data_IF_728368928009
#
_entry.id   IF_728368928009
#
_cell.length_a   1.000
_cell.length_b   1.000
_cell.length_c   1.000
_cell.angle_alpha   90.00
_cell.angle_beta   90.00
_cell.angle_gamma   90.00
#
_symmetry.space_group_name_H-M   'P 1'
#
loop_
_entity.id
_entity.type
_entity.pdbx_description
1 polymer ?
#
# COMPACT_ATOMS: atom_id res chain seq x y z
N UNK A 1 2.42 -10.03 -3.66
CA UNK A 1 3.61 -10.21 -3.30
C UNK A 1 4.32 -8.69 -2.55
N UNK A 2 4.36 -8.42 -1.88
CA UNK A 2 5.16 -7.02 -1.30
C UNK A 2 6.77 -7.11 -1.08
N UNK A 3 7.52 -6.67 -1.63
CA UNK A 3 8.51 -6.45 -1.24
C UNK A 3 9.07 -5.90 -0.29
N UNK A 4 9.72 -6.64 0.92
CA UNK A 4 10.17 -6.22 2.13
C UNK A 4 11.48 -5.91 2.32
N UNK A 5 12.42 -5.02 2.21
CA UNK A 5 13.94 -4.71 2.71
C UNK A 5 14.20 -4.49 4.00
N UNK A 6 15.52 -4.49 4.03
CA UNK A 6 16.08 -4.54 5.40
C UNK A 6 17.28 -4.60 5.96
N UNK A 7 18.05 -3.42 6.39
CA UNK A 7 18.89 -3.16 7.50
C UNK A 7 20.75 -2.73 7.77
N UNK A 8 21.12 -2.27 8.54
CA UNK A 8 21.83 -2.05 8.84
C UNK A 8 22.27 -2.31 9.96
N UNK A 9 23.67 -2.97 10.80
CA UNK A 9 24.50 -3.54 11.86
C UNK A 9 25.47 -2.41 12.46
N UNK A 10 25.63 -2.04 13.81
CA UNK A 10 26.31 -0.69 14.09
C UNK A 10 27.18 -1.77 15.33
N UNK A 11 28.60 -1.58 15.59
CA UNK A 11 29.53 -2.08 16.35
C UNK A 11 28.72 -2.34 17.90
N UNK A 12 27.87 -2.04 18.04
CA UNK A 12 26.97 -1.90 19.65
C UNK A 12 25.91 -3.03 19.62
N UNK A 13 26.21 -3.66 19.07
CA UNK A 13 24.53 -5.45 18.45
C UNK A 13 23.72 -4.62 18.40
N UNK A 14 23.16 -3.32 18.29
CA UNK A 14 21.82 -2.51 17.76
C UNK A 14 22.25 -2.67 16.18
N UNK A 15 20.61 -2.81 15.57
CA UNK A 15 20.37 -3.12 14.54
C UNK A 15 19.14 -1.87 13.94
N UNK A 16 19.50 -1.39 12.95
CA UNK A 16 18.63 -1.02 12.52
C UNK A 16 17.77 -1.08 11.25
N UNK A 17 16.43 -1.24 10.89
CA UNK A 17 15.58 -2.11 10.46
C UNK A 17 15.08 -1.17 9.65
N UNK A 18 14.55 -1.27 7.92
CA UNK A 18 13.69 -0.19 7.51
C UNK A 18 12.83 -1.44 6.61
N UNK A 19 11.41 -1.08 6.66
CA UNK A 19 10.39 -1.97 5.91
C UNK A 19 9.62 -1.12 4.87
N UNK A 20 9.56 -1.97 3.73
CA UNK A 20 8.92 -1.16 2.92
C UNK A 20 7.77 -2.50 1.98
N UNK A 21 7.20 -1.90 1.73
CA UNK A 21 5.92 -2.59 0.61
C UNK A 21 5.55 -1.62 -0.57
N UNK A 22 6.24 -1.98 -1.50
CA UNK A 22 5.83 -1.54 -2.76
C UNK A 22 4.79 -1.36 -3.28
N UNK A 23 3.91 -2.33 -2.87
CA UNK A 23 2.73 -2.62 -3.52
C UNK A 23 1.53 -1.22 -2.75
N UNK A 24 1.56 -1.19 -1.31
CA UNK A 24 1.13 -0.51 -0.75
C UNK A 24 1.43 0.89 -0.23
N UNK A 25 2.61 1.43 -0.82
CA UNK A 25 3.47 2.22 -0.13
C UNK A 25 3.51 2.59 1.65
N UNK A 26 3.72 1.32 2.27
CA UNK A 26 3.67 1.48 3.55
C UNK A 26 5.55 1.44 3.92
N UNK A 27 5.98 2.16 4.58
CA UNK A 27 7.36 2.66 4.45
C UNK A 27 7.30 3.05 6.33
N UNK A 28 8.30 1.28 6.44
CA UNK A 28 8.66 1.99 7.89
C UNK A 28 10.12 1.66 8.18
N UNK A 29 10.86 2.46 9.79
CA UNK A 29 11.66 2.35 10.37
C UNK A 29 11.75 1.85 11.96
N UNK A 30 12.72 1.04 12.50
CA UNK A 30 12.82 0.75 14.08
C UNK A 30 14.22 0.59 13.74
N UNK A 31 14.34 0.58 15.30
CA UNK A 31 15.96 -0.10 15.86
C UNK A 31 15.52 -1.18 16.78
N UNK A 32 16.32 -2.47 16.41
CA UNK A 32 16.39 -3.01 17.80
C UNK A 32 17.32 -3.38 18.04
N UNK A 33 17.91 -3.86 19.64
CA UNK A 33 19.08 -3.87 20.28
C UNK A 33 19.95 -5.78 20.51
N UNK A 34 19.19 -6.81 19.84
CA UNK A 34 19.77 -7.77 19.90
C UNK A 34 19.04 -8.71 18.44
N UNK A 35 19.98 -9.51 18.34
CA UNK A 35 18.83 -10.56 17.06
C UNK A 35 18.21 -10.82 17.02
N UNK A 36 17.67 -11.79 18.48
CA UNK A 36 16.58 -12.53 18.65
C UNK A 36 15.22 -11.30 18.48
N UNK A 37 15.31 -10.07 18.69
CA UNK A 37 14.47 -9.13 18.09
C UNK A 37 14.35 -8.79 16.69
N UNK A 38 15.90 -8.76 16.01
CA UNK A 38 15.61 -8.56 14.93
C UNK A 38 14.89 -9.98 13.94
N UNK A 39 15.53 -11.24 14.57
CA UNK A 39 14.76 -12.34 13.88
C UNK A 39 12.92 -12.57 13.98
N UNK A 40 12.28 -11.93 15.38
CA UNK A 40 10.98 -11.37 15.34
C UNK A 40 10.40 -10.39 14.19
N UNK A 41 11.00 -9.64 14.17
CA UNK A 41 10.39 -8.36 13.27
C UNK A 41 10.62 -8.95 11.74
N UNK A 42 11.96 -10.12 11.37
CA UNK A 42 12.22 -10.41 10.14
C UNK A 42 10.77 -11.44 10.00
N UNK A 43 10.53 -12.87 10.68
CA UNK A 43 9.41 -13.15 10.65
C UNK A 43 7.92 -12.49 11.23
N UNK A 44 8.05 -11.55 11.35
CA UNK A 44 6.96 -11.06 11.59
C UNK A 44 5.94 -10.07 10.21
N UNK A 45 7.32 -9.77 9.62
CA UNK A 45 6.80 -9.03 8.46
C UNK A 45 7.11 -10.09 7.20
N UNK A 46 7.98 -11.05 7.27
CA UNK A 46 7.84 -12.63 6.70
C UNK A 46 8.66 -11.60 4.99
N UNK A 47 9.66 -10.86 4.66
CA UNK A 47 9.80 -10.05 3.40
C UNK A 47 10.46 -11.19 2.17
N UNK A 48 10.05 -10.83 1.62
CA UNK A 48 10.29 -11.65 -0.09
C UNK A 48 11.89 -11.32 -0.33
N UNK A 49 12.64 -9.86 0.39
CA UNK A 49 14.37 -9.88 0.03
C UNK A 49 14.67 -9.00 1.43
N UNK A 50 15.74 -9.83 1.93
CA UNK A 50 16.20 -8.50 2.47
C UNK A 50 17.82 -7.91 2.17
N UNK A 51 17.72 -6.69 2.17
CA UNK A 51 19.13 -5.97 1.69
C UNK A 51 20.01 -5.84 2.74
N UNK A 52 21.01 -6.03 2.91
CA UNK A 52 21.71 -5.86 4.29
C UNK A 52 23.76 -5.27 3.35
N UNK A 53 23.71 -4.99 4.96
CA UNK A 53 25.77 -4.69 4.99
C UNK A 53 26.44 -5.51 5.14
N UNK A 54 27.76 -5.62 4.57
CA UNK A 54 28.48 -6.95 5.33
C UNK A 54 28.95 -7.39 6.36
N UNK A 55 28.43 -6.24 7.37
CA UNK A 55 28.33 -6.45 8.76
C UNK A 55 26.81 -7.39 9.27
N UNK A 56 26.41 -7.58 8.53
CA UNK A 56 25.12 -8.91 8.68
C UNK A 56 25.23 -10.00 8.48
N UNK A 57 27.00 -10.21 7.83
CA UNK A 57 26.98 -11.72 7.77
C UNK A 57 27.87 -12.30 8.99
N UNK A 58 28.01 -11.34 9.42
CA UNK A 58 28.72 -11.91 11.05
C UNK A 58 27.92 -11.52 12.16
N UNK A 59 26.87 -10.65 11.93
CA UNK A 59 26.47 -10.68 13.28
C UNK A 59 25.54 -12.18 13.59
N UNK A 60 25.70 -12.94 13.56
CA UNK A 60 25.48 -14.06 14.56
C UNK A 60 24.12 -14.51 13.61
N UNK A 61 23.71 -13.93 13.20
CA UNK A 61 21.84 -14.57 12.32
C UNK A 61 22.37 -15.59 11.54
N UNK A 62 21.57 -16.73 11.64
CA UNK A 62 21.59 -17.88 10.94
C UNK A 62 20.95 -17.60 9.32
N UNK A 63 21.77 -17.22 8.59
CA UNK A 63 21.74 -16.86 7.47
C UNK A 63 20.72 -18.04 6.36
N UNK A 64 20.97 -19.33 6.71
CA UNK A 64 20.70 -20.74 6.38
C UNK A 64 19.27 -20.71 6.43
N UNK A 65 18.87 -20.45 7.61
CA UNK A 65 17.24 -20.38 8.24
C UNK A 65 16.69 -19.26 7.62
N UNK A 66 17.15 -18.58 7.51
CA UNK A 66 16.41 -17.07 6.60
C UNK A 66 15.84 -17.41 5.51
N UNK A 67 17.12 -18.07 4.52
CA UNK A 67 17.14 -18.26 2.87
C UNK A 67 16.16 -19.45 2.39
N UNK A 68 16.58 -20.74 3.06
CA UNK A 68 16.43 -21.99 3.06
C UNK A 68 15.50 -22.49 3.47
N UNK A 69 14.81 -21.93 4.81
CA UNK A 69 13.53 -22.57 5.43
C UNK A 69 12.58 -20.97 5.29
N UNK A 70 13.03 -19.82 5.31
CA UNK A 70 11.61 -18.89 4.93
C UNK A 70 11.67 -19.00 3.27
N UNK A 71 12.76 -18.94 2.83
CA UNK A 71 12.58 -18.60 1.24
C UNK A 71 12.75 -17.23 1.10
N UNK A 72 13.76 -16.17 1.74
CA UNK A 72 13.80 -15.41 2.12
C UNK A 72 15.35 -14.92 1.08
N UNK A 73 15.02 -14.15 0.22
CA UNK A 73 16.29 -13.78 -0.80
C UNK A 73 17.14 -12.84 0.43
N UNK A 74 18.12 -13.15 -0.04
CA UNK A 74 19.84 -12.16 1.06
C UNK A 74 20.60 -11.31 -0.03
N UNK A 75 20.42 -10.14 0.12
CA UNK A 75 21.40 -9.75 -0.78
C UNK A 75 22.36 -8.51 -0.24
N UNK A 76 23.62 -8.67 -0.38
CA UNK A 76 24.71 -7.66 0.35
C UNK A 76 24.90 -6.39 -0.82
N UNK A 77 24.56 -5.04 -0.43
CA UNK A 77 24.76 -3.55 -1.05
C UNK A 77 25.69 -3.26 -0.62
N UNK A 78 26.62 -2.48 -1.61
CA UNK A 78 28.18 -1.90 -1.79
C UNK A 78 28.04 -1.01 -0.13
N UNK A 79 28.97 -0.93 0.54
CA UNK A 79 28.98 0.14 1.50
C UNK A 79 28.40 1.91 1.45
N UNK A 80 28.35 2.08 -0.08
CA UNK A 80 28.16 3.88 -0.60
C UNK A 80 26.40 3.64 0.28
N UNK A 81 25.47 2.43 -0.48
CA UNK A 81 23.67 2.78 0.20
C UNK A 81 23.85 2.96 1.63
N UNK A 82 24.99 2.77 2.65
CA UNK A 82 24.70 3.15 3.92
C UNK A 82 26.01 3.88 4.31
N UNK A 83 26.04 4.46 3.88
CA UNK A 83 26.47 6.13 3.92
C UNK A 83 25.43 7.10 5.00
N UNK A 84 25.72 7.63 6.09
CA UNK A 84 24.81 8.08 6.42
C UNK A 84 24.13 9.96 5.84
N UNK A 85 24.98 10.34 5.09
CA UNK A 85 24.25 11.61 4.67
C UNK A 85 23.61 11.26 3.44
N UNK A 86 24.75 10.29 2.73
CA UNK A 86 23.85 9.91 1.20
C UNK A 86 22.49 9.11 1.87
N UNK A 87 22.05 8.61 2.66
CA UNK A 87 20.96 7.94 2.88
C UNK A 87 19.95 8.77 3.43
N UNK A 88 20.46 9.96 4.63
CA UNK A 88 19.77 11.32 4.64
C UNK A 88 19.55 12.17 3.37
N UNK A 89 19.92 12.24 2.39
CA UNK A 89 20.00 13.12 1.17
C UNK A 89 18.72 12.52 0.36
N UNK A 90 19.04 11.20 0.15
CA UNK A 90 18.07 10.28 -0.60
C UNK A 90 16.68 10.08 -0.32
N UNK A 91 16.73 10.48 1.24
CA UNK A 91 15.54 10.62 2.03
C UNK A 91 15.06 11.70 1.55
N UNK A 92 15.51 13.05 2.27
CA UNK A 92 14.79 14.20 1.97
C UNK A 92 14.56 14.55 0.57
N UNK A 93 15.24 14.11 -0.25
CA UNK A 93 15.03 14.35 -2.18
C UNK A 93 13.52 13.79 -2.34
N UNK A 94 13.55 12.64 -1.92
CA UNK A 94 12.53 11.54 -1.99
C UNK A 94 10.84 12.34 -1.55
N UNK A 95 11.00 12.69 -0.28
CA UNK A 95 9.88 13.25 0.30
C UNK A 95 10.07 14.83 0.21
N UNK A 96 10.57 15.26 -0.53
CA UNK A 96 10.53 17.07 -1.31
C UNK A 96 10.62 17.40 0.00
N UNK A 97 11.41 16.92 1.07
CA UNK A 97 11.64 18.07 2.73
C UNK A 97 13.28 18.12 2.51
N UNK A 98 13.46 19.82 3.17
CA UNK A 98 14.42 20.01 3.43
C UNK A 98 15.55 19.39 5.47
N UNK A 99 14.82 19.03 5.62
CA UNK A 99 14.93 18.00 7.22
C UNK A 99 14.05 16.80 7.40
N UNK A 100 14.48 15.87 7.78
CA UNK A 100 13.75 14.61 8.66
C UNK A 100 13.08 14.90 9.75
N UNK A 101 13.40 16.05 10.36
CA UNK A 101 13.07 16.51 11.84
C UNK A 101 11.99 16.27 12.11
N UNK A 102 11.03 16.76 11.33
CA UNK A 102 9.71 16.78 11.26
C UNK A 102 9.09 15.51 10.99
N UNK A 103 9.80 14.59 10.37
CA UNK A 103 9.31 12.96 10.50
C UNK A 103 9.37 12.28 11.79
N UNK A 104 9.65 12.83 13.15
CA UNK A 104 9.96 11.66 14.01
C UNK A 104 10.68 10.54 13.91
N UNK A 105 11.75 10.67 13.03
CA UNK A 105 12.82 9.78 12.78
C UNK A 105 14.23 9.97 13.58
N UNK A 106 14.85 11.12 13.93
CA UNK A 106 15.83 11.36 14.51
C UNK A 106 16.16 10.73 15.85
N UNK A 107 15.71 9.88 16.81
CA UNK A 107 15.53 8.94 17.63
C UNK A 107 16.40 7.62 17.02
N UNK A 108 16.03 7.57 15.67
CA UNK A 108 16.40 5.82 14.86
C UNK A 108 17.32 6.55 13.77
N UNK A 109 18.69 6.79 14.37
CA UNK A 109 20.24 6.85 13.58
C UNK A 109 20.06 6.24 12.83
N UNK A 110 20.51 5.01 13.35
CA UNK A 110 20.67 3.44 12.52
C UNK A 110 19.07 3.30 11.30
N UNK A 111 18.32 2.77 12.18
CA UNK A 111 17.43 3.09 11.03
C UNK A 111 16.85 3.89 10.19
N UNK A 112 17.34 5.20 10.44
CA UNK A 112 17.10 5.82 9.37
C UNK A 112 18.02 5.67 7.93
N UNK A 113 19.90 5.23 8.52
CA UNK A 113 20.04 5.01 7.17
C UNK A 113 20.05 3.17 6.92
N UNK A 114 19.03 2.66 7.57
CA UNK A 114 18.83 1.28 6.36
C UNK A 114 17.87 2.13 5.80
N UNK A 115 16.82 2.91 5.85
CA UNK A 115 15.70 3.44 5.16
C UNK A 115 16.31 4.34 4.23
N UNK A 116 17.45 5.20 4.08
CA UNK A 116 18.13 5.43 3.44
C UNK A 116 18.65 4.82 2.36
N UNK A 117 19.42 3.50 2.78
CA UNK A 117 19.64 2.31 1.91
C UNK A 117 18.82 1.97 1.29
N UNK A 118 17.29 1.42 1.48
CA UNK A 118 16.42 0.83 1.11
C UNK A 118 15.65 1.88 0.07
N UNK A 119 15.69 3.39 0.27
CA UNK A 119 15.15 3.90 -0.87
C UNK A 119 16.02 4.09 -2.01
N UNK A 120 17.87 4.18 -1.80
CA UNK A 120 18.37 4.22 -2.85
C UNK A 120 18.39 3.31 -3.68
N UNK A 121 18.40 1.67 -2.79
CA UNK A 121 18.20 0.71 -3.83
C UNK A 121 16.89 0.41 -4.70
N UNK A 122 15.74 0.92 -4.23
CA UNK A 122 14.80 0.95 -5.12
C UNK A 122 14.74 2.21 -5.94
N UNK A 123 14.79 3.37 -6.00
CA UNK A 123 15.00 4.62 -7.20
C UNK A 123 16.21 3.61 -8.00
N UNK A 124 16.96 2.87 -8.06
CA UNK A 124 18.12 2.15 -8.49
C UNK A 124 17.36 1.01 -9.62
N UNK A 125 16.24 0.47 -8.69
CA UNK A 125 16.07 -1.02 -9.53
C UNK A 125 14.92 -0.92 -9.87
N UNK A 126 13.92 -0.01 -8.97
CA UNK A 126 12.23 0.14 -9.82
C UNK A 126 12.38 1.25 -11.14
N UNK A 127 13.29 2.20 -11.22
CA UNK A 127 13.55 3.03 -12.15
C UNK A 127 12.03 3.73 -13.06
N UNK A 128 11.09 3.66 -11.70
CA UNK A 128 9.99 4.89 -12.24
C UNK A 128 9.55 5.42 -10.76
N UNK A 129 8.44 6.42 -10.83
CA UNK A 129 7.97 7.04 -9.49
C UNK A 129 7.85 6.46 -8.53
N UNK A 130 8.36 6.36 -7.65
CA UNK A 130 8.02 6.07 -5.98
C UNK A 130 7.11 6.88 -5.02
N UNK A 131 6.71 7.86 -6.07
CA UNK A 131 5.50 9.01 -5.31
C UNK A 131 4.47 8.15 -4.36
N UNK A 132 4.00 7.01 -4.54
CA UNK A 132 3.07 6.68 -3.76
C UNK A 132 3.04 6.09 -2.04
N UNK A 133 4.70 6.22 -2.32
CA UNK A 133 5.48 6.21 -0.59
C UNK A 133 5.43 7.28 -0.03
N UNK A 134 4.61 8.30 0.55
CA UNK A 134 4.36 9.11 0.65
C UNK A 134 5.04 9.45 1.80
N UNK A 135 5.36 8.47 3.04
CA UNK A 135 5.50 8.41 4.25
C UNK A 135 6.08 7.55 5.12
N UNK A 136 7.34 8.43 5.81
CA UNK A 136 8.44 7.40 6.70
C UNK A 136 8.10 7.18 7.97
N UNK A 137 7.30 6.21 8.29
CA UNK A 137 6.95 6.03 9.67
C UNK A 137 7.89 5.23 10.85
N UNK A 138 8.26 5.82 11.86
CA UNK A 138 8.84 5.46 12.77
C UNK A 138 7.92 4.10 13.62
N UNK A 139 8.49 2.93 14.16
CA UNK A 139 7.61 2.36 15.27
C UNK A 139 8.42 1.78 16.29
N UNK A 140 7.97 1.30 17.36
CA UNK A 140 8.49 1.28 18.44
C UNK A 140 8.23 -0.71 18.41
N UNK A 141 9.08 -0.95 18.73
CA UNK A 141 9.42 -2.77 18.77
C UNK A 141 8.04 -2.87 19.95
N UNK A 142 8.04 -2.50 20.91
CA UNK A 142 7.29 -2.68 22.15
C UNK A 142 5.50 -2.20 22.53
N UNK A 143 5.21 -1.41 21.19
CA UNK A 143 3.90 -1.49 21.11
C UNK A 143 2.85 -2.05 20.96
N UNK A 144 3.28 -3.06 20.44
CA UNK A 144 2.94 -4.53 20.24
C UNK A 144 3.15 -5.79 20.77
N UNK A 145 2.50 -6.73 21.47
CA UNK A 145 2.88 -8.07 22.34
C UNK A 145 4.08 -9.10 20.99
N UNK A 146 4.97 -9.27 21.71
CA UNK A 146 5.97 -9.67 20.94
C UNK A 146 5.25 -11.65 20.96
N UNK A 147 4.79 -11.98 19.62
CA UNK A 147 4.36 -13.29 19.33
C UNK A 147 5.79 -13.91 18.24
N UNK A 148 6.42 -14.89 18.75
CA UNK A 148 7.29 -15.38 18.67
C UNK A 148 6.61 -16.56 17.60
N UNK A 149 7.68 -17.23 16.30
CA UNK A 149 7.11 -17.58 15.47
C UNK A 149 6.51 -18.63 15.55
N UNK A 150 6.93 -19.44 16.86
CA UNK A 150 6.15 -20.68 17.11
C UNK A 150 5.00 -20.65 17.71
N UNK A 151 4.82 -19.34 18.57
CA UNK A 151 3.62 -19.16 19.36
C UNK A 151 2.79 -18.87 18.00
N UNK A 152 2.98 -17.73 17.08
CA UNK A 152 2.17 -17.45 16.00
C UNK A 152 1.67 -18.57 15.51
N UNK A 153 2.43 -19.89 14.99
CA UNK A 153 2.11 -20.99 13.68
C UNK A 153 1.23 -21.95 14.81
N UNK A 154 1.77 -22.31 16.05
CA UNK A 154 1.03 -23.05 16.95
C UNK A 154 -0.02 -22.74 17.49
N UNK A 155 -0.66 -21.47 17.01
CA UNK A 155 -1.93 -20.69 17.36
C UNK A 155 -2.46 -20.61 16.48
N UNK A 156 -2.32 -21.01 15.34
CA UNK A 156 -2.59 -21.41 13.95
C UNK A 156 -3.64 -19.87 13.07
N UNK A 157 -2.67 -18.76 13.82
CA UNK A 157 -3.55 -17.28 13.53
C UNK A 157 -3.84 -16.58 12.07
N UNK A 158 -2.84 -17.07 11.17
CA UNK A 158 -3.14 -16.63 9.59
C UNK A 158 -3.45 -18.01 8.83
N UNK A 159 -3.24 -19.02 8.99
CA UNK A 159 -2.93 -20.30 8.37
C UNK A 159 -2.80 -21.46 9.53
N UNK A 160 -3.54 -22.04 8.85
CA UNK A 160 -3.34 -23.40 9.72
C UNK A 160 -2.21 -24.73 9.48
N UNK A 161 -1.69 -25.46 10.68
CA UNK A 161 -0.21 -25.89 10.82
C UNK A 161 -0.05 -27.09 9.40
N UNK A 162 -1.36 -27.64 9.43
CA UNK A 162 -0.80 -29.28 8.25
C UNK A 162 -0.79 -28.40 6.79
N UNK A 163 -1.65 -27.58 6.45
CA UNK A 163 -2.14 -27.55 5.06
C UNK A 163 -1.77 -26.23 5.00
N UNK A 164 -1.06 -25.46 5.63
CA UNK A 164 -0.91 -23.54 5.12
C UNK A 164 -1.96 -22.89 4.46
N UNK A 165 -3.11 -23.24 4.84
CA UNK A 165 -4.05 -22.57 4.34
C UNK A 165 -4.84 -21.58 5.20
N UNK A 166 -5.51 -20.56 4.62
CA UNK A 166 -6.41 -19.27 5.66
C UNK A 166 -7.52 -20.27 6.41
N UNK A 167 -8.05 -21.44 5.41
CA UNK A 167 -9.25 -21.99 6.01
C UNK A 167 -8.73 -22.56 7.12
N UNK A 168 -9.63 -22.13 8.29
CA UNK A 168 -9.10 -23.03 9.36
C UNK A 168 -8.74 -22.50 10.60
N UNK A 169 -7.90 -21.22 10.08
CA UNK A 169 -7.06 -20.20 11.07
C UNK A 169 -7.95 -19.35 11.86
N UNK A 170 -7.46 -19.14 12.71
CA UNK A 170 -8.00 -17.83 13.93
C UNK A 170 -8.71 -16.79 13.01
N UNK A 171 -7.91 -16.08 11.96
CA UNK A 171 -7.65 -14.84 10.50
C UNK A 171 -9.17 -15.40 9.46
N UNK A 172 -9.48 -16.63 9.14
CA UNK A 172 -10.18 -17.02 8.39
C UNK A 172 -11.75 -17.11 8.99
N UNK A 173 -11.83 -17.30 10.84
CA UNK A 173 -13.10 -17.26 11.51
C UNK A 173 -13.79 -15.97 11.46
N UNK A 174 -12.61 -15.21 11.99
CA UNK A 174 -12.57 -13.50 12.20
C UNK A 174 -12.96 -12.87 11.02
N UNK A 175 -12.44 -13.05 9.62
CA UNK A 175 -12.19 -11.72 8.79
C UNK A 175 -13.74 -11.99 7.63
N UNK A 176 -14.83 -11.55 8.46
CA UNK A 176 -16.07 -10.40 7.66
C UNK A 176 -15.27 -9.13 6.95
N UNK A 177 -14.33 -8.79 6.81
CA UNK A 177 -13.56 -7.61 6.04
C UNK A 177 -15.05 -7.03 4.82
N UNK A 178 -14.77 -6.10 4.64
CA UNK A 178 -15.36 -5.61 3.07
C UNK A 178 -14.65 -5.72 1.89
N UNK A 179 -13.37 -4.53 2.24
CA UNK A 179 -12.12 -4.36 1.56
C UNK A 179 -10.92 -5.40 1.68
N UNK A 180 -10.20 -5.29 1.06
CA UNK A 180 -8.89 -5.40 0.91
C UNK A 180 -8.20 -5.16 1.77
N UNK A 181 -7.86 -3.68 2.11
CA UNK A 181 -6.97 -3.05 2.82
C UNK A 181 -7.90 -3.50 4.26
N UNK A 182 -9.13 -3.49 4.43
CA UNK A 182 -9.74 -4.05 5.94
C UNK A 182 -9.10 -5.56 6.40
N UNK A 183 -8.99 -6.36 5.01
CA UNK A 183 -8.51 -7.81 5.27
C UNK A 183 -6.94 -7.50 5.90
N UNK A 184 -6.39 -7.09 5.32
CA UNK A 184 -4.79 -6.94 5.92
C UNK A 184 -4.44 -5.83 6.69
N UNK A 185 -5.44 -5.03 7.69
CA UNK A 185 -5.36 -4.48 8.70
C UNK A 185 -5.98 -5.38 9.52
N UNK A 186 -7.00 -6.16 9.55
CA UNK A 186 -7.45 -7.34 10.08
C UNK A 186 -6.10 -8.23 10.31
N UNK A 187 -5.47 -8.65 9.19
CA UNK A 187 -4.60 -9.62 9.60
C UNK A 187 -3.15 -9.09 10.24
N UNK A 188 -2.83 -8.00 9.83
CA UNK A 188 -1.90 -7.29 10.81
C UNK A 188 -1.99 -6.98 12.06
N UNK A 189 -3.26 -6.58 12.87
CA UNK A 189 -3.98 -6.70 14.17
C UNK A 189 -4.23 -8.27 15.01
N UNK A 190 -4.24 -9.11 14.05
CA UNK A 190 -4.24 -10.70 14.58
C UNK A 190 -2.61 -10.99 14.89
N UNK A 191 -1.33 -10.29 14.39
CA UNK A 191 -0.28 -10.54 14.45
C UNK A 191 0.31 -10.27 14.93
N UNK A 192 -0.13 -8.88 15.36
CA UNK A 192 0.30 -7.83 16.47
C UNK A 192 -0.68 -7.33 17.11
N UNK A 193 -0.74 -8.04 18.53
CA UNK A 193 -1.96 -7.10 18.96
C UNK A 193 -1.09 -6.17 20.14
N UNK A 194 -2.33 -5.33 20.43
CA UNK A 194 -1.77 -3.88 20.92
C UNK A 194 -1.81 -4.22 22.58
N UNK A 195 -0.55 -3.59 23.14
CA UNK A 195 -0.67 -3.74 24.22
C UNK A 195 -1.16 -2.72 25.19
N UNK A 196 -0.91 -1.55 24.56
CA UNK A 196 -1.70 -0.39 25.39
C UNK A 196 -3.13 -0.72 25.60
N UNK A 197 -3.50 -0.27 27.27
CA UNK A 197 -4.74 -0.53 27.15
C UNK A 197 -5.62 0.60 27.04
N UNK A 198 -5.34 1.81 26.85
CA UNK A 198 -6.28 2.70 26.26
C UNK A 198 -6.39 2.97 25.39
N UNK A 199 -5.44 2.42 23.94
CA UNK A 199 -5.78 1.85 22.48
C UNK A 199 -6.64 1.03 22.17
N UNK A 200 -6.42 -0.45 23.17
CA UNK A 200 -7.64 -1.59 23.20
C UNK A 200 -8.42 -0.72 23.93
N UNK A 201 -9.08 -0.41 24.95
CA UNK A 201 -10.32 0.24 25.38
C UNK A 201 -10.69 0.89 24.17
N UNK A 202 -10.21 1.78 23.40
CA UNK A 202 -10.94 2.72 22.63
C UNK A 202 -11.54 2.35 21.14
N UNK A 203 -10.78 0.93 21.26
CA UNK A 203 -11.35 -0.37 19.89
C UNK A 203 -12.73 -0.65 20.84
N UNK A 204 -12.69 -1.35 22.09
CA UNK A 204 -13.91 -1.79 22.48
C UNK A 204 -15.19 -0.81 22.69
N UNK A 205 -14.90 0.61 22.78
CA UNK A 205 -16.27 1.57 23.17
C UNK A 205 -16.79 1.73 21.67
N UNK A 206 -15.62 1.62 20.52
CA UNK A 206 -15.79 1.97 19.13
C UNK A 206 -16.90 0.79 18.34
N UNK A 207 -16.62 -0.74 18.96
CA UNK A 207 -17.13 -2.15 18.77
C UNK A 207 -18.37 -2.05 19.32
N UNK A 208 -18.43 -1.77 20.62
CA UNK A 208 -19.44 -1.21 21.32
C UNK A 208 -20.57 -0.36 20.90
N UNK A 209 -20.21 0.61 20.21
CA UNK A 209 -21.00 1.76 19.28
C UNK A 209 -21.37 1.22 18.49
N UNK A 210 -20.98 0.22 17.63
CA UNK A 210 -21.23 -0.14 16.22
C UNK A 210 -22.30 -1.97 16.91
N UNK A 211 -22.17 -2.07 18.06
CA UNK A 211 -23.52 -3.27 17.85
C UNK A 211 -24.64 -2.71 18.34
N UNK A 212 -24.02 -1.48 19.02
CA UNK A 212 -25.45 -1.06 19.78
C UNK A 212 -26.61 -0.16 18.41
N UNK A 213 -25.56 0.10 17.08
CA UNK A 213 -26.00 0.67 15.72
C UNK A 213 -26.16 -0.41 15.10
N UNK A 214 -26.99 -0.96 14.79
CA UNK A 214 -26.71 -2.36 13.86
C UNK A 214 -27.11 -1.73 12.52
N UNK A 215 -28.25 -1.09 12.72
CA UNK A 215 -29.09 -0.68 11.07
C UNK A 215 -27.09 0.51 10.51
N UNK A 216 -26.81 0.81 11.31
CA UNK A 216 -25.59 2.10 10.73
C UNK A 216 -24.59 1.43 10.58
N UNK A 217 -24.53 0.04 11.37
CA UNK A 217 -23.22 -0.95 11.12
C UNK A 217 -23.27 -1.36 9.33
N UNK A 218 -24.49 -2.55 9.29
CA UNK A 218 -24.96 -2.39 8.34
C UNK A 218 -24.60 -1.91 6.74
N UNK A 219 -25.43 -0.65 7.09
CA UNK A 219 -24.85 0.88 6.08
C UNK A 219 -23.71 0.93 5.70
N UNK A 220 -22.61 1.11 7.04
CA UNK A 220 -21.37 0.73 6.61
C UNK A 220 -20.74 -0.14 5.56
N UNK A 221 -21.06 -0.93 6.18
CA UNK A 221 -20.98 -2.33 5.47
C UNK A 221 -21.39 -2.14 3.66
N UNK A 222 -22.29 -2.28 3.64
CA UNK A 222 -22.90 -1.83 2.58
C UNK A 222 -21.97 -0.88 0.99
N UNK A 223 -21.61 0.33 2.17
CA UNK A 223 -20.74 1.75 1.27
C UNK A 223 -19.60 0.61 1.35
N UNK A 224 -18.98 0.37 2.19
CA UNK A 224 -17.93 -0.21 1.91
C UNK A 224 -17.53 -1.11 0.75
N UNK A 225 -18.80 -2.10 0.65
CA UNK A 225 -18.74 -3.19 -0.74
C UNK A 225 -17.94 -2.65 -1.89
N UNK A 226 -18.70 -1.87 -2.58
CA UNK A 226 -17.84 -1.48 -4.10
C UNK A 226 -16.25 -0.89 -3.98
N UNK A 227 -16.06 -0.40 -2.55
CA UNK A 227 -14.64 -0.05 -2.43
C UNK A 227 -13.55 -1.08 -2.67
N UNK A 228 -12.43 -0.58 -3.88
CA UNK A 228 -11.60 -1.25 -4.29
C UNK A 228 -10.49 -0.94 -3.88
N UNK A 229 -9.47 -2.16 -3.78
CA UNK A 229 -8.13 -1.10 -3.31
C UNK A 229 -7.00 -0.39 -3.72
N UNK A 230 -7.68 0.85 -2.85
CA UNK A 230 -7.39 2.19 -3.21
C UNK A 230 -5.48 2.30 -2.99
N UNK A 231 -4.96 1.98 -2.39
CA UNK A 231 -3.39 1.66 -2.14
C UNK A 231 -3.02 1.22 -3.05
N UNK A 232 -3.11 -0.31 -3.81
CA UNK A 232 -3.15 -0.41 -4.88
C UNK A 232 -3.25 -0.15 -5.83
N UNK A 233 -4.36 1.05 -5.99
CA UNK A 233 -4.75 2.04 -7.42
C UNK A 233 -3.92 2.97 -7.21
N UNK A 234 -3.78 3.78 -6.25
CA UNK A 234 -2.64 4.78 -5.94
C UNK A 234 -1.33 4.28 -6.60
N UNK A 235 -0.89 3.12 -5.73
CA UNK A 235 0.80 2.42 -6.47
C UNK A 235 0.60 2.61 -8.12
N UNK A 236 -0.26 1.81 -8.72
CA UNK A 236 -0.43 1.67 -10.11
C UNK A 236 -0.56 3.11 -10.93
N UNK A 237 -1.80 4.32 -10.20
CA UNK A 237 -1.44 5.67 -11.07
C UNK A 237 0.47 6.22 -11.05
N UNK A 238 0.93 5.92 -9.45
CA UNK A 238 2.12 6.09 -9.47
C UNK A 238 3.25 5.64 -10.42
N UNK A 239 3.20 4.59 -10.86
CA UNK A 239 3.64 3.39 -11.72
C UNK A 239 3.34 4.14 -12.93
N UNK A 240 2.30 4.16 -13.28
CA UNK A 240 1.78 5.16 -14.44
C UNK A 240 1.43 3.83 -15.00
N UNK A 241 0.98 2.57 -14.87
CA UNK A 241 0.44 1.49 -15.44
C UNK A 241 -1.02 1.60 -15.34
N UNK A 242 -1.87 2.28 -14.45
CA UNK A 242 -2.83 2.41 -14.53
C UNK A 242 -3.88 2.45 -15.77
N UNK A 243 -4.93 1.63 -16.42
CA UNK A 243 -5.30 1.52 -17.17
C UNK A 243 -6.65 2.43 -16.60
N UNK A 244 -8.13 2.64 -17.70
CA UNK A 244 -9.40 3.67 -17.75
C UNK A 244 -10.05 2.78 -16.84
N UNK A 245 -10.21 1.09 -16.96
CA UNK A 245 -11.21 0.70 -15.61
C UNK A 245 -10.62 0.89 -14.44
N UNK A 246 -9.47 0.73 -14.15
CA UNK A 246 -9.02 0.89 -12.89
C UNK A 246 -9.30 2.36 -12.30
N UNK A 247 -9.34 3.24 -13.20
CA UNK A 247 -9.31 4.99 -12.47
C UNK A 247 -11.01 4.87 -12.51
N UNK A 248 -12.07 4.03 -13.29
CA UNK A 248 -13.44 3.78 -12.96
C UNK A 248 -13.60 2.98 -11.45
N UNK A 249 -13.13 1.92 -11.15
CA UNK A 249 -12.46 1.66 -9.68
C UNK A 249 -11.79 2.79 -8.27
N UNK A 250 -11.44 3.18 -8.72
CA UNK A 250 -11.28 4.77 -8.37
C UNK A 250 -12.05 5.40 -8.08
N UNK A 251 -13.03 6.01 -9.02
CA UNK A 251 -13.98 6.88 -9.12
C UNK A 251 -15.02 6.04 -8.25
N UNK A 252 -15.78 4.66 -8.39
CA UNK A 252 -16.60 3.92 -7.79
C UNK A 252 -16.27 4.04 -6.31
N UNK A 253 -14.81 4.19 -6.27
CA UNK A 253 -14.45 3.85 -4.86
C UNK A 253 -14.63 5.31 -3.89
N UNK A 254 -14.38 6.43 -4.52
CA UNK A 254 -14.40 7.70 -3.91
C UNK A 254 -15.50 8.14 -3.95
N UNK A 255 -16.70 7.77 -4.78
CA UNK A 255 -18.41 8.06 -4.57
C UNK A 255 -19.05 7.85 -3.03
N UNK A 256 -18.65 6.38 -2.58
CA UNK A 256 -18.86 6.04 -1.25
C UNK A 256 -18.18 6.89 -0.45
N UNK A 257 -17.32 7.48 0.02
CA UNK A 257 -16.23 8.02 1.05
C UNK A 257 -17.39 9.36 1.48
N UNK A 258 -18.22 10.20 0.73
CA UNK A 258 -18.76 11.23 1.36
C UNK A 258 -20.09 10.39 2.39
N UNK A 259 -20.94 8.99 1.84
CA UNK A 259 -21.69 8.57 2.67
C UNK A 259 -20.98 8.16 3.71
N UNK A 260 -19.97 7.38 3.94
CA UNK A 260 -19.15 6.18 4.60
C UNK A 260 -19.43 7.34 5.96
N UNK A 261 -18.26 8.86 5.58
CA UNK A 261 -18.38 9.76 6.72
C UNK A 261 -19.15 10.36 6.98
N UNK A 262 -20.19 10.56 6.93
CA UNK A 262 -21.67 11.17 7.25
C UNK A 262 -21.95 9.96 8.33
N UNK A 263 -21.74 8.62 8.03
CA UNK A 263 -22.44 7.92 8.87
C UNK A 263 -21.20 8.03 10.09
N UNK A 264 -20.03 8.30 9.88
CA UNK A 264 -19.03 8.20 10.70
C UNK A 264 -19.42 9.38 12.10
N UNK A 265 -19.80 10.45 11.35
CA UNK A 265 -20.42 11.38 12.21
C UNK A 265 -21.43 11.73 12.91
N UNK A 266 -22.22 10.37 13.25
CA UNK A 266 -22.96 9.77 14.27
C UNK A 266 -22.41 8.89 15.27
N UNK A 267 -21.44 8.83 15.19
CA UNK A 267 -20.95 8.32 16.64
C UNK A 267 -20.35 8.92 17.37
N UNK A 268 -20.35 8.44 18.44
CA UNK A 268 -19.58 9.49 19.48
C UNK A 268 -18.20 8.69 20.17
N UNK A 269 -17.74 7.90 19.66
CA UNK A 269 -16.52 6.95 20.12
C UNK A 269 -15.14 7.99 19.56
N UNK A 270 -14.09 8.11 20.00
CA UNK A 270 -13.20 8.53 19.74
C UNK A 270 -12.29 8.27 18.70
N UNK A 271 -12.17 7.55 18.43
CA UNK A 271 -11.95 6.62 17.12
C UNK A 271 -12.55 6.94 16.30
N UNK A 272 -14.30 7.44 16.26
CA UNK A 272 -15.15 7.64 14.84
C UNK A 272 -14.74 8.64 14.73
N UNK A 273 -14.46 9.70 15.69
CA UNK A 273 -14.52 11.31 15.32
C UNK A 273 -13.10 11.60 15.05
N UNK A 274 -11.88 10.67 15.45
CA UNK A 274 -10.21 10.96 14.68
C UNK A 274 -10.96 10.89 13.25
N UNK A 275 -11.31 9.32 12.55
CA UNK A 275 -11.73 9.16 11.50
C UNK A 275 -12.37 10.23 10.72
N UNK A 276 -13.76 10.74 11.44
CA UNK A 276 -14.51 11.57 10.83
C UNK A 276 -13.85 12.78 10.31
N UNK A 277 -12.61 13.44 11.17
CA UNK A 277 -12.26 14.71 11.32
C UNK A 277 -11.20 14.30 10.09
N UNK A 278 -10.15 13.21 9.78
CA UNK A 278 -9.39 12.96 9.22
C UNK A 278 -9.49 12.66 7.64
N UNK A 279 -11.01 12.36 7.58
CA UNK A 279 -11.62 11.78 6.36
C UNK A 279 -11.73 12.56 5.39
N UNK A 280 -10.83 12.97 3.97
CA UNK A 280 -11.06 13.68 3.27
C UNK A 280 -11.76 13.05 1.99
N UNK A 281 -13.30 13.36 1.45
CA UNK A 281 -14.35 12.66 0.91
C UNK A 281 -13.60 12.83 -1.15
N UNK A 282 -12.39 13.63 -1.15
CA UNK A 282 -11.86 13.96 -2.37
C UNK A 282 -13.04 13.99 -3.88
N UNK A 283 -13.62 14.92 -3.43
CA UNK A 283 -15.25 15.29 -4.25
C UNK A 283 -14.51 15.73 -5.66
N UNK A 284 -13.40 16.63 -5.69
CA UNK A 284 -12.91 17.28 -6.87
C UNK A 284 -12.11 16.05 -7.49
N UNK A 285 -11.63 15.09 -6.93
CA UNK A 285 -10.71 14.01 -7.69
C UNK A 285 -11.73 13.23 -8.15
N UNK A 286 -13.07 12.86 -7.94
CA UNK A 286 -14.14 12.02 -8.01
C UNK A 286 -14.58 13.13 -9.00
N UNK A 287 -15.16 13.81 -8.80
CA UNK A 287 -15.73 15.09 -10.30
C UNK A 287 -14.79 15.30 -11.34
N UNK A 288 -13.42 14.76 -11.28
CA UNK A 288 -12.91 15.24 -12.63
C UNK A 288 -12.37 13.62 -13.74
N UNK A 289 -12.65 12.85 -12.53
CA UNK A 289 -12.66 11.41 -13.42
C UNK A 289 -14.07 10.81 -13.74
N UNK A 290 -14.82 11.43 -13.46
CA UNK A 290 -16.22 11.43 -13.34
C UNK A 290 -16.73 11.82 -14.62
N UNK A 291 -16.20 13.53 -15.02
CA UNK A 291 -16.27 14.59 -15.89
C UNK A 291 -15.85 13.79 -17.23
N UNK A 292 -14.37 13.16 -17.13
CA UNK A 292 -13.73 12.95 -18.05
C UNK A 292 -14.07 11.48 -18.94
N UNK A 293 -13.98 10.47 -18.15
CA UNK A 293 -14.01 8.93 -18.37
C UNK A 293 -15.32 8.49 -18.72
N UNK A 294 -15.19 7.54 -19.28
CA UNK A 294 -16.46 7.18 -20.10
C UNK A 294 -16.50 6.11 -19.20
N UNK A 295 -18.08 5.41 -18.55
CA UNK A 295 -18.48 4.84 -17.58
C UNK A 295 -18.15 2.73 -18.09
N UNK A 296 -17.83 2.78 -19.16
CA UNK A 296 -17.49 1.53 -19.77
C UNK A 296 -16.58 1.80 -20.88
N UNK A 297 -14.93 2.00 -19.97
CA UNK A 297 -14.08 2.38 -20.82
C UNK A 297 -13.69 1.14 -21.10
N UNK A 298 -12.37 1.31 -22.88
CA UNK A 298 -11.94 0.08 -22.58
C UNK A 298 -10.25 -0.29 -21.79
N UNK A 299 -10.33 -1.63 -22.15
CA UNK A 299 -8.71 -1.80 -20.98
C UNK A 299 -8.02 -1.49 -21.44
N UNK A 300 -7.33 -1.31 -22.45
CA UNK A 300 -5.97 -0.73 -23.63
C UNK A 300 -6.44 0.68 -23.71
N UNK A 301 -5.21 1.72 -23.41
CA UNK A 301 -5.21 2.79 -23.85
C UNK A 301 -5.35 3.11 -25.15
N UNK A 302 -4.70 1.95 -26.24
CA UNK A 302 -4.49 2.55 -27.79
C UNK A 302 -5.39 1.60 -28.16
N UNK A 303 -6.96 1.54 -27.55
CA UNK A 303 -7.88 1.15 -28.41
C UNK A 303 -9.10 2.56 -28.84
N UNK A 304 -8.48 3.40 -27.79
CA UNK A 304 -8.99 4.67 -28.04
C UNK A 304 -10.90 4.60 -27.36
N UNK A 305 -11.33 6.05 -27.19
CA UNK A 305 -12.67 5.70 -26.40
C UNK A 305 -12.85 5.79 -25.08
N UNK A 306 -11.76 6.57 -24.64
CA UNK A 306 -11.65 6.55 -23.14
C UNK A 306 -12.53 7.73 -22.56
N UNK A 307 -12.22 9.13 -22.91
CA UNK A 307 -12.81 10.46 -22.97
C UNK A 307 -14.34 10.25 -23.29
N UNK A 308 -15.26 10.75 -22.33
CA UNK A 308 -16.31 11.27 -22.56
C UNK A 308 -16.35 12.35 -23.65
N UNK A 309 -17.52 12.44 -24.73
CA UNK A 309 -17.91 13.14 -25.72
C UNK A 309 -18.10 15.30 -24.76
N UNK A 310 -17.19 16.12 -25.19
CA UNK A 310 -17.50 17.42 -24.54
C UNK A 310 -16.28 17.70 -23.47
N UNK A 311 -15.64 16.49 -23.26
CA UNK A 311 -14.60 16.73 -22.30
C UNK A 311 -13.41 17.28 -22.55
N UNK A 312 -12.56 17.28 -24.14
CA UNK A 312 -11.88 18.29 -24.34
C UNK A 312 -11.79 18.45 -25.82
N UNK A 313 -11.84 19.54 -26.22
CA UNK A 313 -12.00 19.82 -28.03
C UNK A 313 -11.44 19.25 -28.87
N UNK A 314 -10.13 19.33 -28.18
CA UNK A 314 -9.64 18.39 -29.55
C UNK A 314 -9.03 17.37 -29.84
N UNK A 315 -10.07 16.79 -28.42
CA UNK A 315 -9.94 14.89 -28.83
C UNK A 315 -11.49 15.10 -29.52
N UNK A 316 -12.06 15.42 -29.31
CA UNK A 316 -13.34 15.93 -30.09
C UNK A 316 -13.43 15.88 -31.35
N UNK A 317 -12.34 17.13 -31.94
CA UNK A 317 -11.99 17.45 -33.24
C UNK A 317 -11.46 15.98 -33.67
N UNK A 318 -10.47 15.62 -33.18
CA UNK A 318 -9.50 14.19 -33.74
C UNK A 318 -10.54 12.99 -33.83
N UNK A 319 -11.60 13.06 -33.37
CA UNK A 319 -12.91 11.69 -33.30
C UNK A 319 -14.00 12.07 -34.29
N UNK A 320 -14.09 13.20 -34.81
CA UNK A 320 -14.63 13.74 -35.64
C UNK A 320 -14.17 13.74 -36.98
N UNK A 321 -12.75 14.10 -37.02
CA UNK A 321 -11.82 13.79 -38.36
C UNK A 321 -12.02 12.54 -38.73
N UNK A 322 -11.45 11.49 -37.89
CA UNK A 322 -11.48 10.24 -37.51
C UNK A 322 -12.51 9.71 -38.74
N UNK A 323 -14.22 9.86 -37.78
CA UNK A 323 -15.43 9.07 -38.33
C UNK A 323 -15.94 10.17 -39.89
N UNK A 324 -15.37 11.07 -39.92
CA UNK A 324 -15.23 12.17 -40.85
C UNK A 324 -14.55 11.36 -42.54
N UNK A 325 -13.30 11.16 -41.76
CA UNK A 325 -12.47 10.30 -42.81
C UNK A 325 -13.03 8.66 -43.17
N UNK A 326 -13.18 7.83 -42.43
CA UNK A 326 -13.93 6.91 -42.67
C UNK A 326 -14.84 7.05 -43.54
N UNK A 327 -16.10 7.76 -43.10
CA UNK A 327 -17.47 7.90 -44.21
C UNK A 327 -16.75 8.24 -45.67
N UNK A 328 -15.77 9.08 -45.68
CA UNK A 328 -15.29 9.75 -47.09
C UNK A 328 -14.40 8.55 -47.73
N UNK A 329 -13.88 7.06 -47.13
CA UNK A 329 -13.53 6.23 -47.60
C UNK A 329 -14.20 5.03 -48.08
N UNK A 330 -15.28 5.44 -47.65
CA UNK A 330 -16.66 4.49 -47.32
C UNK A 330 -17.22 4.80 -48.91
N UNK A 331 -17.62 6.02 -48.87
CA UNK A 331 -18.35 6.56 -50.33
C UNK A 331 -16.74 6.26 -51.62
N UNK A 332 -15.83 6.49 -51.35
CA UNK A 332 -15.11 6.34 -52.82
C UNK A 332 -14.84 4.58 -52.57
N UNK A 333 -15.02 3.58 -51.71
CA UNK A 333 -15.45 2.42 -52.18
C UNK A 333 -16.40 1.51 -52.58
N UNK A 334 -17.55 2.67 -52.48
CA UNK A 334 -19.08 2.62 -53.03
C UNK A 334 -19.23 2.77 -54.14
N UNK A 335 -18.27 4.16 -55.03
CA UNK A 335 -18.74 4.14 -56.37
C UNK A 335 -17.83 3.26 -57.07
N UNK A 336 -18.72 2.36 -57.66
CA UNK A 336 -18.16 1.63 -59.05
C UNK A 336 -18.30 2.18 -60.35
N UNK A 337 -16.63 2.49 -60.52
CA UNK A 337 -16.07 3.00 -62.13
C UNK A 337 -16.82 2.77 -63.16
N UNK A 338 -18.15 2.95 -63.50
CA UNK A 338 -18.52 2.33 -64.81
C UNK A 338 -17.56 3.02 -65.91
N UNK A 339 -17.34 1.78 -66.99
CA UNK A 339 -16.73 2.20 -68.58
C UNK A 339 -17.45 2.82 -68.96
N UNK A 340 -16.86 4.01 -69.48
CA UNK A 340 -17.46 4.44 -70.05
C UNK A 340 -17.33 3.77 -71.96
N UNK A 341 -18.43 3.74 -72.70
CA UNK A 341 -17.80 2.80 -74.23
C UNK A 341 -17.33 3.71 -75.19
#
# INVERSE_FOLDING_TARGET
LGDVYKRQVSVDHSFGISIVDVTTGEYMLTEVESVSKLLDEVNKFMPAEIICNDSFYISGVDLTDLSERLGITISALEPRYFEKESCREALCRHFHVSSLDGMGVEEYSIGMIAAGAVMMYLIETQKCALEHISHLQPYHVGKYMLLDRNTRRNLELVETLREKQKRGSLLWVLDKTKTAMGARKLRASIEQPLIEEEEILARYDAIEELNANVITREEIREYLNPVYDLERLLSKISYRTVNPRDMIALESSLEMLPAIRMLLGNFKAPLFKDLYDKMDALEDIYGWIHSAIEEEPPISVREGGIFKNGYHEEIDKLRQAKTEGKDLSLIHISEPTRPEP
#
